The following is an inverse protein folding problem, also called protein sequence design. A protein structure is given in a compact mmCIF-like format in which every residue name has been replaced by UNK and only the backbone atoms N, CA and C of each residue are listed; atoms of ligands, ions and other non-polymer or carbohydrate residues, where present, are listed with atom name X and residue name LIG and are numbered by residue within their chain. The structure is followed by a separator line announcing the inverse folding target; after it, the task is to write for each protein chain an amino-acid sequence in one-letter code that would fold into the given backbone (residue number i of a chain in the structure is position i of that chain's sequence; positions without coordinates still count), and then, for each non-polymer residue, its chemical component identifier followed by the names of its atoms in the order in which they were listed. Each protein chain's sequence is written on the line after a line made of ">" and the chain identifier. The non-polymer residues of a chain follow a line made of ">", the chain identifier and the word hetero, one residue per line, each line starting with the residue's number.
data_IF_235537133203
#
_entry.id   IF_235537133203
#
_cell.length_a   1.000
_cell.length_b   1.000
_cell.length_c   1.000
_cell.angle_alpha   90.00
_cell.angle_beta   90.00
_cell.angle_gamma   90.00
#
_symmetry.space_group_name_H-M   'P 1'
#
loop_
_entity.id
_entity.type
_entity.pdbx_description
1 polymer ?
#
# COMPACT_ATOMS: atom_id res chain seq x y z
N UNK A 1 -7.41 -1.99 -7.35
CA UNK A 1 -7.03 -0.75 -6.83
C UNK A 1 -6.02 -0.85 -5.97
N UNK A 2 -5.47 -1.81 -4.71
CA UNK A 2 -4.54 -2.06 -4.12
C UNK A 2 -3.25 -2.78 -5.22
N UNK A 3 -3.48 -3.68 -5.84
CA UNK A 3 -2.74 -4.40 -6.71
C UNK A 3 -2.11 -3.38 -7.97
N UNK A 4 -3.31 -2.60 -8.63
CA UNK A 4 -2.52 -1.84 -9.75
C UNK A 4 -1.81 -0.27 -8.89
N UNK A 5 -2.06 0.00 -7.40
CA UNK A 5 -1.24 0.87 -7.11
C UNK A 5 0.50 -0.34 -6.67
N UNK A 6 0.44 -1.04 -6.32
CA UNK A 6 1.72 -1.44 -5.58
C UNK A 6 2.48 -1.99 -7.54
N UNK A 7 2.19 -2.58 -8.53
CA UNK A 7 2.40 -2.22 -9.63
C UNK A 7 3.42 -0.75 -9.84
N UNK A 8 2.34 0.08 -10.07
CA UNK A 8 2.08 0.93 -10.38
C UNK A 8 3.80 1.91 -9.89
N UNK A 9 3.65 1.97 -9.04
CA UNK A 9 4.68 2.53 -7.85
C UNK A 9 6.20 1.57 -7.65
N UNK A 10 6.18 0.38 -8.13
CA UNK A 10 6.96 -0.68 -8.09
C UNK A 10 7.88 -0.21 -8.96
N UNK A 11 9.05 0.34 -8.83
CA UNK A 11 10.53 -0.22 -10.14
C UNK A 11 10.22 -1.46 -10.31
N UNK A 12 11.33 -1.30 -12.31
CA UNK A 12 11.22 -2.01 -13.16
C UNK A 12 11.53 -3.32 -12.73
N UNK A 13 10.90 -4.57 -12.77
CA UNK A 13 11.31 -5.85 -13.04
C UNK A 13 11.21 -5.96 -11.58
N UNK A 14 10.83 -5.79 -10.50
CA UNK A 14 10.27 -5.85 -9.13
C UNK A 14 9.00 -6.53 -8.99
N UNK A 15 9.02 -7.52 -8.05
CA UNK A 15 7.91 -8.51 -7.48
C UNK A 15 6.95 -7.93 -7.10
N UNK A 16 5.82 -7.78 -7.13
CA UNK A 16 4.27 -7.43 -6.31
C UNK A 16 4.13 -8.70 -5.85
N UNK A 17 3.91 -9.06 -4.17
CA UNK A 17 3.64 -10.21 -3.54
C UNK A 17 2.38 -10.06 -3.32
N UNK A 18 1.86 -11.06 -3.43
CA UNK A 18 0.09 -11.01 -2.98
C UNK A 18 -0.23 -12.14 -2.03
N UNK A 19 -0.78 -12.24 -0.83
CA UNK A 19 -0.36 -13.30 0.20
C UNK A 19 -1.70 -13.80 0.85
N UNK A 20 -2.14 -14.66 0.70
CA UNK A 20 -3.61 -14.73 1.68
C UNK A 20 -3.00 -15.76 2.69
N UNK A 21 -3.42 -15.70 4.08
CA UNK A 21 -3.83 -16.36 5.26
C UNK A 21 -5.14 -16.25 5.76
N UNK A 22 -5.70 -17.52 6.11
CA UNK A 22 -6.08 -17.72 6.86
C UNK A 22 -6.39 -18.24 8.15
N UNK A 23 -7.16 -17.35 9.04
CA UNK A 23 -6.36 -17.69 10.59
C UNK A 23 -7.56 -18.07 11.63
N UNK A 24 -8.00 -18.59 11.72
CA UNK A 24 -9.19 -18.79 12.74
C UNK A 24 -10.59 -18.63 11.51
N UNK A 25 -11.41 -17.53 12.15
CA UNK A 25 -12.32 -16.84 11.42
C UNK A 25 -12.36 -15.69 10.50
N UNK A 26 -11.03 -15.08 10.23
CA UNK A 26 -10.47 -14.31 9.62
C UNK A 26 -9.15 -14.63 7.87
N UNK A 27 -10.21 -14.00 7.35
CA UNK A 27 -8.94 -13.76 5.86
C UNK A 27 -7.92 -13.19 5.71
N UNK A 28 -6.79 -12.84 6.22
CA UNK A 28 -5.86 -11.77 6.00
C UNK A 28 -5.34 -11.57 4.62
N UNK A 29 -5.28 -10.72 3.88
CA UNK A 29 -4.78 -10.53 2.77
C UNK A 29 -3.48 -9.31 2.71
N UNK A 30 -2.79 -9.94 2.22
CA UNK A 30 -1.36 -8.41 2.17
C UNK A 30 -0.93 -8.47 0.73
N UNK A 31 -0.55 -7.34 0.14
CA UNK A 31 0.09 -6.54 -0.93
C UNK A 31 0.73 -5.99 -0.58
N UNK A 32 2.21 -6.52 -0.73
CA UNK A 32 3.93 -5.67 -0.98
C UNK A 32 4.72 -5.88 -2.03
N UNK A 33 5.17 -4.77 -2.22
CA UNK A 33 5.95 -4.06 -3.30
C UNK A 33 6.92 -3.54 -2.72
N UNK A 34 8.19 -3.59 -3.53
CA UNK A 34 8.62 -2.50 -3.31
C UNK A 34 8.29 -1.00 -3.79
N UNK A 35 8.10 -0.06 -2.75
CA UNK A 35 7.52 1.30 -3.26
C UNK A 35 8.63 2.08 -2.74
N UNK A 36 7.76 3.45 -3.24
CA UNK A 36 9.03 5.02 -2.90
C UNK A 36 8.70 5.16 -1.32
N UNK A 37 10.11 5.30 -0.73
CA UNK A 37 9.97 5.72 0.53
C UNK A 37 8.70 6.58 1.02
N UNK A 38 8.40 6.55 2.09
CA UNK A 38 7.01 7.02 2.80
C UNK A 38 7.24 7.24 4.35
N UNK A 39 7.87 8.57 4.65
CA UNK A 39 8.20 8.96 5.67
C UNK A 39 6.92 8.76 6.79
N UNK A 40 7.44 8.67 8.03
CA UNK A 40 6.47 8.28 9.30
C UNK A 40 5.56 9.16 9.55
N UNK A 41 5.53 10.15 8.96
CA UNK A 41 4.22 11.05 8.76
C UNK A 41 3.63 11.64 7.93
N UNK A 42 4.43 11.09 6.67
CA UNK A 42 3.65 11.15 5.44
C UNK A 42 2.54 10.13 5.74
N UNK A 43 2.72 8.85 5.99
CA UNK A 43 2.09 7.60 6.86
C UNK A 43 0.92 8.22 7.09
N UNK A 44 0.98 8.96 7.98
CA UNK A 44 -0.55 9.43 8.50
C UNK A 44 -1.41 9.87 7.53
N UNK A 45 -0.86 10.66 6.44
CA UNK A 45 -1.45 11.16 5.10
C UNK A 45 -2.35 10.73 4.14
N UNK A 46 -1.30 9.77 3.76
CA UNK A 46 -1.37 9.59 2.56
C UNK A 46 -2.51 8.47 2.08
N UNK A 47 -3.34 8.13 3.26
CA UNK A 47 -4.70 7.42 3.24
C UNK A 47 -5.74 8.50 2.92
N UNK A 48 -5.55 10.05 3.28
CA UNK A 48 -6.78 11.14 2.50
C UNK A 48 -6.61 11.27 0.94
N UNK A 49 -7.57 11.63 0.82
CA UNK A 49 -8.38 12.01 -0.78
C UNK A 49 -6.89 12.90 -0.93
N UNK A 50 -6.41 12.34 -2.17
CA UNK A 50 -5.38 13.62 -2.81
C UNK A 50 -4.08 13.91 -2.16
N UNK A 51 -3.73 13.25 -1.63
CA UNK A 51 -1.83 13.11 -0.95
C UNK A 51 -1.64 12.20 -1.51
N UNK A 52 -0.38 12.66 -1.70
CA UNK A 52 0.67 11.51 -2.31
C UNK A 52 2.30 11.71 -1.10
N UNK A 53 3.00 11.42 -0.70
CA UNK A 53 4.11 11.15 0.04
C UNK A 53 5.61 11.78 -1.46
N UNK A 54 6.06 12.88 -0.82
CA UNK A 54 7.17 13.55 -1.63
C UNK A 54 7.62 12.67 -3.03
N UNK A 55 8.07 11.70 -2.48
CA UNK A 55 8.55 11.08 -4.02
C UNK A 55 7.67 10.46 -4.94
N UNK A 56 6.78 10.08 -4.73
CA UNK A 56 5.66 9.88 -5.16
C UNK A 56 5.11 11.00 -6.00
N UNK A 57 5.11 12.16 -5.53
CA UNK A 57 5.41 13.09 -6.65
C UNK A 57 6.20 13.63 -7.36
N UNK A 58 7.98 13.16 -7.03
CA UNK A 58 8.78 13.05 -8.07
C UNK A 58 8.79 12.72 -8.95
N UNK A 59 8.48 11.42 -8.88
CA UNK A 59 8.19 10.00 -9.91
C UNK A 59 6.97 10.62 -10.89
N UNK A 60 6.37 11.60 -10.44
CA UNK A 60 4.79 12.30 -10.92
C UNK A 60 4.00 11.14 -11.43
N UNK A 61 3.63 10.02 -10.25
CA UNK A 61 2.77 9.35 -10.23
C UNK A 61 1.47 9.36 -9.61
N UNK A 62 0.38 8.83 -10.32
CA UNK A 62 -0.87 8.53 -9.61
C UNK A 62 -1.72 10.05 -9.36
N UNK A 63 -2.34 10.31 -8.66
CA UNK A 63 -3.47 10.97 -8.26
C UNK A 63 -3.41 11.58 -6.64
N UNK A 64 -3.01 10.65 -5.89
CA UNK A 64 -3.49 10.84 -4.72
C UNK A 64 -5.24 9.90 -4.31
N UNK A 65 -5.08 9.31 -4.92
CA UNK A 65 -7.16 8.99 -4.91
C UNK A 65 -7.11 7.29 -4.87
N UNK A 66 -6.06 6.33 -4.88
CA UNK A 66 -6.26 5.24 -5.26
C UNK A 66 -6.57 4.72 -3.81
N UNK A 67 -5.33 4.99 -2.95
CA UNK A 67 -5.60 4.08 -1.42
C UNK A 67 -6.28 4.79 -0.14
N UNK A 68 -6.98 6.39 -0.81
CA UNK A 68 -8.60 6.86 -0.24
C UNK A 68 -9.30 5.89 -0.80
N UNK A 69 -9.78 5.31 -2.18
CA UNK A 69 -11.05 5.12 -2.78
C UNK A 69 -10.71 3.72 -1.91
N UNK A 70 -9.65 2.98 -2.16
CA UNK A 70 -9.51 1.46 -1.37
C UNK A 70 -9.93 1.68 0.22
N UNK A 71 -9.13 2.60 0.70
CA UNK A 71 -9.72 2.44 2.44
C UNK A 71 -11.26 2.80 2.29
N UNK A 72 -11.87 3.51 1.58
CA UNK A 72 -13.93 3.98 1.71
C UNK A 72 -14.26 2.74 1.19
N UNK A 73 -13.74 2.19 0.40
CA UNK A 73 -14.39 0.32 -0.17
C UNK A 73 -14.65 -0.46 1.51
N UNK A 74 -13.08 -0.30 1.83
CA UNK A 74 -13.14 -1.35 2.63
C UNK A 74 -13.88 -0.99 4.12
N UNK A 75 -14.34 0.16 4.26
CA UNK A 75 -14.99 0.48 5.07
C UNK A 75 -16.51 0.40 4.84
N UNK A 76 -16.58 0.17 3.46
CA UNK A 76 -18.04 0.34 3.34
C UNK A 76 -18.51 -1.10 3.92
N UNK A 77 -17.44 -2.27 3.60
CA UNK A 77 -17.51 -3.93 3.82
C UNK A 77 -16.88 -4.32 5.21
N UNK A 78 -16.59 -3.30 6.39
CA UNK A 78 -15.87 -3.22 7.38
C UNK A 78 -14.94 -4.54 7.47
N UNK A 79 -13.92 -4.37 6.75
CA UNK A 79 -12.91 -4.41 6.06
C UNK A 79 -11.72 -3.92 7.11
N UNK A 80 -11.29 -4.58 8.01
CA UNK A 80 -10.02 -3.79 8.38
C UNK A 80 -8.98 -3.63 7.42
N UNK A 81 -8.66 -2.51 7.42
CA UNK A 81 -7.58 -2.35 6.29
C UNK A 81 -6.47 -1.17 6.81
N UNK A 82 -5.34 -1.71 7.13
CA UNK A 82 -3.81 -1.25 7.26
C UNK A 82 -2.97 -1.32 5.78
N UNK A 83 -2.07 -0.42 6.49
CA UNK A 83 -0.84 -0.41 5.50
C UNK A 83 0.51 0.65 6.25
N UNK A 84 1.36 0.07 6.01
CA UNK A 84 2.82 0.37 6.71
C UNK A 84 4.47 0.40 5.54
N UNK A 85 5.75 1.02 5.66
CA UNK A 85 6.65 0.86 5.21
C UNK A 85 7.73 0.78 5.91
N UNK A 86 8.24 -1.01 5.56
CA UNK A 86 9.32 -1.43 6.66
C UNK A 86 10.72 -2.15 6.29
N UNK A 87 11.25 -2.77 6.60
CA UNK A 87 12.70 -3.15 6.04
C UNK A 87 13.04 -2.12 5.40
N UNK A 88 14.51 -2.44 4.91
CA UNK A 88 15.51 -2.09 4.31
C UNK A 88 15.61 -1.06 2.66
N UNK A 89 16.02 0.03 3.24
CA UNK A 89 15.96 1.34 2.12
C UNK A 89 17.07 0.69 1.14
N UNK A 90 16.52 0.85 -0.32
CA UNK A 90 17.52 0.49 -1.50
C UNK A 90 17.20 1.58 -2.27
N UNK A 91 18.17 2.43 -2.54
CA UNK A 91 17.94 3.43 -3.31
C UNK A 91 18.02 3.00 -5.36
N UNK A 92 17.03 3.62 -5.84
CA UNK A 92 16.72 3.26 -7.44
C UNK A 92 16.92 4.15 -8.11
N UNK A 93 17.61 5.05 -8.82
CA UNK A 93 17.62 6.17 -9.85
C UNK A 93 17.51 7.26 -9.17
N UNK A 94 18.19 7.48 -8.03
CA UNK A 94 17.77 8.60 -6.77
C UNK A 94 16.79 8.77 -5.71
N UNK A 95 15.67 8.21 -6.22
CA UNK A 95 15.00 7.91 -5.30
C UNK A 95 14.58 6.54 -4.17
N UNK A 96 14.67 6.97 -2.87
CA UNK A 96 14.69 5.56 -1.87
C UNK A 96 13.57 5.12 -2.37
N UNK A 97 13.30 3.77 -2.03
CA UNK A 97 12.12 2.42 -1.88
C UNK A 97 12.76 1.86 -0.83
N UNK A 98 11.19 1.38 0.11
CA UNK A 98 11.14 0.55 0.93
C UNK A 98 9.90 -0.20 0.43
N UNK A 99 10.07 -1.32 1.64
CA UNK A 99 9.13 -2.64 1.23
C UNK A 99 7.59 -1.77 1.39
N UNK A 100 6.37 -1.58 0.50
CA UNK A 100 5.48 -0.84 1.14
C UNK A 100 4.52 -2.59 1.02
N UNK A 101 3.60 -2.28 2.43
CA UNK A 101 2.30 -2.71 2.66
C UNK A 101 1.16 -2.76 3.01
N UNK A 102 0.18 -3.22 1.99
CA UNK A 102 -1.26 -3.51 2.26
C UNK A 102 -1.48 -4.46 3.21
N UNK A 103 -2.56 -3.91 4.10
CA UNK A 103 -2.82 -5.34 4.79
C UNK A 103 -4.64 -4.94 4.73
N UNK A 104 -5.28 -6.61 4.72
CA UNK A 104 -7.12 -5.94 4.13
C UNK A 104 -6.92 -7.68 5.22
N UNK A 105 -7.85 -7.28 6.29
CA UNK A 105 -8.48 -8.27 7.08
C UNK A 105 -9.93 -8.70 7.43
N UNK A 106 -10.79 -9.41 6.39
CA UNK A 106 -11.70 -9.58 6.38
C UNK A 106 -12.35 -10.75 7.31
N UNK A 107 -13.45 -10.44 8.60
CA UNK A 107 -14.08 -11.08 9.38
C UNK A 107 -14.99 -12.32 8.73
N UNK A 108 -15.18 -13.50 8.42
CA UNK A 108 -16.40 -13.83 7.99
C UNK A 108 -17.08 -14.14 9.24
N UNK A 109 -18.49 -13.78 8.69
CA UNK A 109 -19.90 -13.63 9.41
C UNK A 109 -20.12 -15.39 9.56
N UNK A 110 -20.06 -16.39 10.32
CA UNK A 110 -20.94 -17.27 10.34
C UNK A 110 -22.04 -17.17 10.15
#
# INVERSE_FOLDING_TARGET
>A
LYIENAIKYSPDSHTVTVNFIHVDTKLIITIENLGPLVSPEELKMIGEKGVRGKYAEELKFGSGIGLFLANSICNLHDIHFSYESSGIINDINKIPYKTFTVKLEVCENN
#
